data_IF_546800312895
#
_entry.id   IF_546800312895
#
_cell.length_a   1.000
_cell.length_b   1.000
_cell.length_c   1.000
_cell.angle_alpha   90.00
_cell.angle_beta   90.00
_cell.angle_gamma   90.00
#
_symmetry.space_group_name_H-M   'P 1'
#
loop_
_entity.id
_entity.type
_entity.pdbx_description
1 polymer ?
#
# COMPACT_ATOMS: atom_id res chain seq x y z
N UNK A 1 -4.32 11.73 0.72
CA UNK A 1 -3.37 11.19 0.80
C UNK A 1 -3.07 10.15 1.10
N UNK A 2 -2.65 8.57 -0.19
CA UNK A 2 -2.77 7.38 0.19
C UNK A 2 -1.52 6.92 0.09
N UNK A 3 -0.97 6.49 1.02
CA UNK A 3 0.40 5.82 0.94
C UNK A 3 0.53 3.80 0.96
N UNK A 4 -0.17 3.46 -0.35
CA UNK A 4 0.31 2.66 -0.65
C UNK A 4 1.68 1.91 -1.02
N UNK A 5 2.05 0.73 -1.05
CA UNK A 5 3.45 0.23 -1.63
C UNK A 5 4.16 0.61 -2.93
N UNK A 6 4.85 1.24 -2.95
CA UNK A 6 5.59 1.55 -4.41
C UNK A 6 6.86 1.11 -4.17
N UNK A 7 7.05 0.81 -5.81
CA UNK A 7 8.42 0.34 -5.94
C UNK A 7 8.80 1.11 -7.19
N UNK A 8 8.83 1.53 -8.81
CA UNK A 8 8.99 1.88 -9.57
C UNK A 8 8.73 3.51 -9.20
N UNK A 9 7.40 4.15 -8.76
CA UNK A 9 6.81 5.34 -8.67
C UNK A 9 6.83 5.78 -9.64
N UNK A 10 6.78 5.21 -11.19
CA UNK A 10 6.35 5.46 -12.47
C UNK A 10 5.07 5.29 -13.14
N UNK A 11 4.37 4.16 -12.54
CA UNK A 11 3.19 3.51 -13.11
C UNK A 11 3.58 1.97 -13.89
N UNK A 12 4.71 1.67 -13.97
CA UNK A 12 4.94 0.38 -14.92
C UNK A 12 5.03 -0.36 -13.89
N UNK A 13 5.17 -0.86 -12.56
CA UNK A 13 5.16 -1.82 -11.81
C UNK A 13 3.32 -2.23 -11.24
N UNK A 14 2.48 -1.19 -11.42
CA UNK A 14 1.63 -1.18 -10.77
C UNK A 14 1.00 -1.76 -9.40
N UNK A 15 2.32 -1.62 -8.25
CA UNK A 15 2.23 -2.40 -6.65
C UNK A 15 2.03 -1.15 -5.81
N UNK A 16 1.42 0.11 -6.63
CA UNK A 16 0.74 1.35 -6.05
C UNK A 16 -0.84 1.25 -6.37
N UNK A 17 -1.36 0.25 -7.07
CA UNK A 17 -2.60 -0.02 -7.25
C UNK A 17 -3.55 0.43 -5.89
N UNK A 18 -4.41 1.56 -6.68
CA UNK A 18 -5.94 1.37 -5.66
C UNK A 18 -7.24 1.15 -6.30
N UNK A 19 -8.47 0.35 -5.80
CA UNK A 19 -9.40 0.86 -6.19
C UNK A 19 -10.21 1.55 -5.78
N UNK A 20 -11.24 2.35 -6.45
CA UNK A 20 -11.97 3.33 -6.67
C UNK A 20 -13.32 3.04 -7.34
N UNK A 21 -14.33 3.45 -6.27
CA UNK A 21 -15.97 3.51 -6.56
C UNK A 21 -16.37 4.68 -7.10
N UNK A 22 -15.81 5.06 -8.45
CA UNK A 22 -16.61 6.40 -9.13
C UNK A 22 -17.80 5.84 -10.27
N UNK A 23 -18.49 7.01 -9.67
CA UNK A 23 -20.26 6.82 -10.24
C UNK A 23 -20.85 5.24 -10.02
N UNK A 24 -20.47 4.31 -9.05
CA UNK A 24 -20.60 3.11 -8.80
C UNK A 24 -20.09 1.77 -9.21
N UNK A 25 -19.15 2.13 -10.40
CA UNK A 25 -18.07 1.67 -10.78
C UNK A 25 -16.39 1.28 -10.24
N UNK A 26 -16.03 0.12 -10.41
CA UNK A 26 -15.16 -0.13 -9.85
C UNK A 26 -14.31 0.38 -10.89
N UNK A 27 -13.03 1.33 -10.53
CA UNK A 27 -11.73 1.85 -11.28
C UNK A 27 -10.76 1.23 -10.71
N UNK A 28 -9.60 1.27 -11.38
CA UNK A 28 -8.12 0.96 -10.90
C UNK A 28 -7.80 1.71 -11.37
N UNK A 29 -6.71 3.05 -10.21
CA UNK A 29 -5.80 4.01 -10.50
C UNK A 29 -4.50 3.85 -9.66
N UNK A 30 -3.61 4.38 -10.09
CA UNK A 30 -2.29 4.49 -9.73
C UNK A 30 -1.40 5.33 -8.97
N UNK A 31 -1.63 5.11 -7.55
CA UNK A 31 -1.32 6.37 -6.33
C UNK A 31 0.03 7.48 -6.98
N UNK A 32 0.90 6.43 -7.56
CA UNK A 32 2.57 7.07 -7.97
C UNK A 32 2.16 8.19 -9.09
N UNK A 33 1.07 7.87 -9.94
CA UNK A 33 0.75 8.69 -11.55
C UNK A 33 -0.39 9.27 -11.22
N UNK A 34 -1.79 8.57 -10.78
CA UNK A 34 -2.84 9.54 -10.63
C UNK A 34 -3.12 10.24 -9.71
N UNK A 35 -2.07 9.89 -8.06
CA UNK A 35 -2.78 9.93 -6.84
C UNK A 35 -1.30 11.21 -6.58
N UNK A 36 -0.77 11.31 -5.38
CA UNK A 36 -1.28 10.31 -4.09
C UNK A 36 -2.77 10.89 -3.77
N UNK A 37 -3.11 11.90 -3.95
CA UNK A 37 -4.21 12.21 -3.35
C UNK A 37 -5.77 12.25 -4.17
N UNK A 38 -6.42 11.18 -3.44
CA UNK A 38 -7.69 10.50 -3.90
C UNK A 38 -8.91 11.20 -3.15
N UNK A 39 -10.31 10.92 -4.04
CA UNK A 39 -11.43 11.38 -3.05
C UNK A 39 -11.49 10.04 -1.97
N UNK A 40 -11.35 10.30 -0.69
CA UNK A 40 -11.37 9.58 0.65
C UNK A 40 -12.90 8.62 0.71
N UNK A 41 -13.44 8.89 -0.09
CA UNK A 41 -15.33 8.26 0.30
C UNK A 41 -15.35 7.01 -1.14
N UNK A 42 -14.67 7.48 -2.20
CA UNK A 42 -14.35 6.64 -3.48
C UNK A 42 -12.98 5.45 -3.10
N UNK A 43 -12.44 5.37 -1.98
CA UNK A 43 -11.66 4.80 -2.11
C UNK A 43 -12.06 3.36 -1.10
N UNK A 44 -11.57 2.13 -1.69
CA UNK A 44 -11.67 0.99 -1.10
C UNK A 44 -10.43 0.48 -0.26
N UNK A 45 -10.96 1.14 1.01
CA UNK A 45 -9.92 1.43 1.97
C UNK A 45 -9.61 -0.18 2.74
N UNK A 46 -10.53 -1.16 2.68
CA UNK A 46 -10.85 -2.77 3.02
C UNK A 46 -9.41 -3.21 2.01
N UNK A 47 -9.20 -2.69 0.57
CA UNK A 47 -8.71 -3.40 0.00
C UNK A 47 -7.03 -2.91 0.01
N UNK A 48 -7.18 -1.65 0.01
CA UNK A 48 -6.07 -0.71 0.71
C UNK A 48 -5.50 -1.06 2.03
N UNK A 49 -5.91 -1.61 2.83
CA UNK A 49 -5.42 -2.39 4.47
C UNK A 49 -4.72 -3.49 4.24
N UNK A 50 -5.63 -4.18 3.35
CA UNK A 50 -4.91 -5.61 3.07
C UNK A 50 -3.66 -5.67 2.29
N UNK A 51 -3.31 -4.94 1.29
CA UNK A 51 -2.50 -4.76 0.43
C UNK A 51 -1.65 -3.89 1.25
N UNK A 52 -1.76 -3.52 2.33
CA UNK A 52 -0.51 -2.55 3.18
C UNK A 52 0.09 -3.61 4.26
N UNK A 53 -0.74 -4.37 4.51
CA UNK A 53 -0.01 -5.85 5.36
C UNK A 53 0.64 -6.92 4.70
N UNK A 54 0.68 -6.43 3.19
CA UNK A 54 1.26 -7.90 2.06
C UNK A 54 2.87 -8.01 3.11
N UNK A 55 3.64 -7.47 3.07
CA UNK A 55 4.75 -7.60 3.32
C UNK A 55 5.29 -7.44 4.97
N UNK A 56 4.68 -7.87 5.63
CA UNK A 56 4.52 -7.52 7.36
C UNK A 56 4.90 -8.84 8.11
N UNK A 57 5.45 -10.00 7.67
CA UNK A 57 6.02 -11.01 7.94
C UNK A 57 7.38 -10.87 7.70
N UNK A 58 7.44 -10.33 6.49
CA UNK A 58 9.16 -10.03 5.92
C UNK A 58 9.71 -9.11 6.98
N UNK A 59 8.96 -7.83 7.24
CA UNK A 59 9.26 -6.43 7.93
C UNK A 59 9.74 -7.09 9.36
N UNK A 60 9.07 -7.76 10.08
CA UNK A 60 8.35 -8.52 11.26
C UNK A 60 10.04 -8.96 11.50
N UNK A 61 10.20 -10.08 10.57
CA UNK A 61 11.47 -11.19 10.29
C UNK A 61 12.73 -10.00 10.72
N UNK A 62 12.95 -8.95 9.75
CA UNK A 62 14.18 -8.42 9.23
C UNK A 62 14.22 -7.29 10.55
N UNK A 63 13.08 -6.82 11.09
CA UNK A 63 13.31 -6.34 12.45
C UNK A 63 13.89 -7.35 13.34
N UNK A 64 13.21 -8.68 14.19
CA UNK A 64 14.12 -9.18 14.96
C UNK A 64 15.63 -9.26 14.63
N UNK A 65 15.26 -9.63 13.66
CA UNK A 65 16.93 -10.10 13.28
C UNK A 65 17.89 -8.72 13.20
N UNK A 66 17.23 -7.40 13.17
CA UNK A 66 18.46 -6.48 13.59
C UNK A 66 18.45 -5.83 14.94
N UNK A 67 17.23 -5.87 15.62
CA UNK A 67 17.07 -5.53 16.94
C UNK A 67 17.87 -6.01 18.13
N UNK A 68 18.76 -5.33 18.47
CA UNK A 68 19.06 -5.49 19.53
C UNK A 68 18.32 -5.66 21.22
N UNK A 69 17.41 -5.44 21.48
CA UNK A 69 16.83 -5.78 22.31
C UNK A 69 16.16 -7.12 22.38
N UNK A 70 15.92 -7.61 21.26
CA UNK A 70 15.72 -9.08 20.91
C UNK A 70 16.69 -10.05 21.03
N UNK A 71 18.35 -10.11 21.34
CA UNK A 71 19.04 -10.51 20.77
C UNK A 71 18.92 -11.38 22.41
N UNK A 72 18.56 -10.46 23.27
CA UNK A 72 18.95 -11.11 24.89
C UNK A 72 17.53 -11.52 25.90
N UNK A 73 16.43 -11.52 24.70
CA UNK A 73 15.20 -11.98 25.60
C UNK A 73 15.15 -13.33 25.04
#
# INVERSE_FOLDING_TARGET
SMNPIMIDGTGMCGGCRLTLVEDGKRIIKFACVDGPDFNGYEVDFDEAMSRARMYFPFERKAHEETCNLFKNA
#
